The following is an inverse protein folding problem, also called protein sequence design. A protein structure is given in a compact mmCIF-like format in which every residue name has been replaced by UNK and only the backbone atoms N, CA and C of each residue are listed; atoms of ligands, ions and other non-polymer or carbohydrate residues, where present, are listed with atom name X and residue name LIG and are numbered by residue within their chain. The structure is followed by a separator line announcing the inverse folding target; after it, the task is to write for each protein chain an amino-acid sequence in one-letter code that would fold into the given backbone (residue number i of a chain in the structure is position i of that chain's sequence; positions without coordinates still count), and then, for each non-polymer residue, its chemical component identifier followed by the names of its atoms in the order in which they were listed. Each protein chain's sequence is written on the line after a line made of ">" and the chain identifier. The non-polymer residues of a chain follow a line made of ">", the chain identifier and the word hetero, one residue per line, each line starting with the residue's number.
data_IF_012624566399
#
_entry.id   IF_012624566399
#
_cell.length_a   1.000
_cell.length_b   1.000
_cell.length_c   1.000
_cell.angle_alpha   90.00
_cell.angle_beta   90.00
_cell.angle_gamma   90.00
#
_symmetry.space_group_name_H-M   'P 1'
#
loop_
_entity.id
_entity.type
_entity.pdbx_description
1 polymer ?
#
# COMPACT_ATOMS: atom_id res chain seq x y z
N UNK A 1 -66.61 -3.44 -4.65
CA UNK A 1 -65.54 -4.05 -4.72
C UNK A 1 -64.29 -3.27 -4.57
N UNK A 2 -63.66 -3.27 -3.40
CA UNK A 2 -62.21 -2.36 -2.92
C UNK A 2 -60.87 -3.08 -3.38
N UNK A 3 -60.50 -2.05 -4.49
CA UNK A 3 -59.21 -2.29 -4.52
C UNK A 3 -57.86 -2.37 -3.57
N UNK A 4 -57.07 -3.04 -3.39
CA UNK A 4 -56.20 -3.27 -2.46
C UNK A 4 -54.84 -2.98 -3.37
N UNK A 5 -54.42 -1.76 -3.30
CA UNK A 5 -52.87 -1.65 -3.74
C UNK A 5 -52.26 -2.04 -2.87
N UNK A 6 -51.47 -2.82 -3.18
CA UNK A 6 -50.04 -3.55 -3.15
C UNK A 6 -48.89 -2.29 -3.00
N UNK A 7 -48.78 -1.98 -1.83
CA UNK A 7 -47.34 -1.27 -1.77
C UNK A 7 -46.14 -1.81 -1.61
N UNK A 8 -45.04 -2.35 -3.08
CA UNK A 8 -44.09 -3.06 -2.76
C UNK A 8 -42.70 -1.80 -2.56
N UNK A 9 -42.68 -2.59 -1.12
CA UNK A 9 -41.61 -1.87 -0.73
C UNK A 9 -40.14 -2.70 -1.34
N UNK A 10 -39.39 -1.53 -1.63
CA UNK A 10 -38.27 -2.29 -2.56
C UNK A 10 -36.67 -1.87 -1.53
N UNK A 11 -36.46 -2.90 -0.91
CA UNK A 11 -35.48 -2.88 -0.03
C UNK A 11 -33.89 -2.62 -0.47
N UNK A 12 -33.64 -1.69 -1.03
CA UNK A 12 -32.40 -1.06 -1.36
C UNK A 12 -31.38 -1.44 0.19
N UNK A 13 -31.01 -2.27 -0.24
CA UNK A 13 -29.75 -3.13 0.83
C UNK A 13 -28.45 -1.96 0.14
N UNK A 14 -28.50 -1.17 0.63
CA UNK A 14 -27.01 -0.06 0.73
C UNK A 14 -26.25 -1.09 1.76
N UNK A 15 -25.16 -1.47 0.80
CA UNK A 15 -24.28 -2.49 1.47
C UNK A 15 -23.44 -1.62 1.91
N UNK A 16 -23.14 -1.17 3.48
CA UNK A 16 -22.35 -0.45 3.60
C UNK A 16 -21.14 -1.21 4.34
N UNK A 17 -19.95 -1.00 3.89
CA UNK A 17 -18.66 -1.32 4.25
C UNK A 17 -18.72 -1.03 5.45
N UNK A 18 -18.41 -1.69 6.53
CA UNK A 18 -18.27 -2.10 8.03
C UNK A 18 -16.66 -1.30 8.23
N UNK A 19 -16.51 -0.06 8.12
CA UNK A 19 -15.23 0.75 8.52
C UNK A 19 -15.26 0.56 10.21
N UNK A 20 -13.91 -0.09 10.62
CA UNK A 20 -13.48 -0.56 11.71
C UNK A 20 -12.35 0.34 12.05
N UNK A 21 -11.81 1.20 13.39
CA UNK A 21 -10.92 1.15 13.84
C UNK A 21 -10.50 0.53 14.91
N UNK A 22 -8.74 -0.47 14.70
CA UNK A 22 -8.75 -1.08 15.63
C UNK A 22 -7.26 -0.26 15.95
N UNK A 23 -7.29 -0.61 17.43
CA UNK A 23 -6.20 -0.37 18.18
C UNK A 23 -5.03 -0.80 18.78
N UNK A 24 -3.93 -0.27 18.82
CA UNK A 24 -2.67 -1.79 19.11
C UNK A 24 -1.63 -0.95 19.82
N UNK A 25 -1.16 -1.89 20.90
CA UNK A 25 -0.01 -1.20 21.34
C UNK A 25 1.39 -1.49 21.50
N UNK A 26 1.98 -0.48 20.62
CA UNK A 26 3.55 -0.91 20.03
C UNK A 26 4.68 -0.59 20.82
N UNK A 27 5.36 -1.13 21.93
CA UNK A 27 6.24 -0.46 22.70
C UNK A 27 5.81 0.78 23.67
N UNK A 28 4.97 0.18 24.26
CA UNK A 28 4.13 1.52 24.58
C UNK A 28 3.60 2.85 23.90
N UNK A 29 3.24 2.47 22.79
CA UNK A 29 2.91 3.44 21.84
C UNK A 29 1.80 2.76 21.42
N UNK A 30 0.49 3.95 21.29
CA UNK A 30 -0.66 3.94 20.67
C UNK A 30 -0.84 3.57 19.54
N UNK A 31 -0.84 2.65 18.35
CA UNK A 31 -0.67 2.72 16.74
C UNK A 31 -2.76 2.27 16.28
N UNK A 32 -2.66 2.93 15.34
CA UNK A 32 -4.17 2.65 15.26
C UNK A 32 -4.07 2.27 13.49
N UNK A 33 -5.00 1.29 13.19
CA UNK A 33 -5.66 1.30 11.41
C UNK A 33 -7.15 1.23 11.49
N UNK A 34 -7.10 1.46 10.29
CA UNK A 34 -8.59 1.66 9.98
C UNK A 34 -8.77 0.33 8.43
N UNK A 35 -9.92 -0.22 9.07
CA UNK A 35 -9.84 -1.65 8.65
C UNK A 35 -11.14 -1.55 7.45
N UNK A 36 -11.63 -1.53 6.74
CA UNK A 36 -12.25 -2.08 5.78
C UNK A 36 -12.65 -3.46 5.60
N UNK A 37 -13.71 -4.69 5.89
CA UNK A 37 -13.94 -5.53 5.82
C UNK A 37 -14.41 -6.12 4.22
N UNK A 38 -14.24 -7.07 3.25
CA UNK A 38 -14.60 -7.42 2.14
C UNK A 38 -16.41 -7.17 1.96
N UNK A 39 -16.67 -6.40 1.08
CA UNK A 39 -17.87 -6.94 0.40
C UNK A 39 -18.47 -7.78 0.05
N UNK A 40 -17.54 -8.49 -0.46
CA UNK A 40 -17.89 -9.89 -1.24
C UNK A 40 -17.31 -10.86 -0.63
N UNK A 41 -17.72 -12.12 -0.12
CA UNK A 41 -16.99 -13.35 0.07
C UNK A 41 -16.00 -14.02 -0.32
N UNK A 42 -15.15 -13.96 0.36
CA UNK A 42 -14.12 -15.27 -0.33
C UNK A 42 -13.70 -16.22 0.90
N UNK A 43 -13.76 -17.49 0.34
CA UNK A 43 -13.22 -18.78 1.80
C UNK A 43 -12.02 -17.82 2.01
N UNK A 44 -10.68 -17.13 1.09
CA UNK A 44 -9.85 -17.13 1.82
C UNK A 44 -9.66 -15.71 1.45
N UNK A 45 -9.52 -14.47 1.92
CA UNK A 45 -9.44 -13.01 2.31
C UNK A 45 -8.47 -12.38 1.70
N UNK A 46 -8.21 -11.98 0.26
CA UNK A 46 -6.74 -11.19 0.47
C UNK A 46 -6.60 -9.78 0.99
N UNK A 47 -5.21 -9.59 1.18
CA UNK A 47 -5.34 -8.31 2.29
C UNK A 47 -4.68 -7.40 1.77
N UNK A 48 -4.78 -6.06 1.74
CA UNK A 48 -4.59 -4.88 1.02
C UNK A 48 -3.41 -3.46 1.80
N UNK A 49 -2.72 -3.57 2.54
CA UNK A 49 -2.41 -2.56 3.44
C UNK A 49 -1.62 -1.23 2.49
N UNK A 50 -2.33 -0.44 3.13
CA UNK A 50 -1.93 0.89 2.76
C UNK A 50 -1.37 1.78 3.82
N UNK A 51 -0.18 2.44 3.30
CA UNK A 51 0.71 3.76 4.00
C UNK A 51 0.45 5.07 2.88
N UNK A 52 0.03 6.09 3.72
CA UNK A 52 -0.25 7.49 3.46
C UNK A 52 1.37 8.28 3.57
N UNK A 53 1.52 9.57 3.22
CA UNK A 53 2.51 10.17 2.80
C UNK A 53 2.81 10.87 3.89
N UNK A 54 3.89 11.37 3.82
CA UNK A 54 4.36 12.52 5.13
C UNK A 54 3.02 13.58 5.56
N UNK A 55 3.09 13.58 6.71
CA UNK A 55 1.94 14.39 7.42
C UNK A 55 0.35 14.11 7.16
N UNK A 56 0.10 12.87 6.23
CA UNK A 56 -1.12 12.45 6.28
C UNK A 56 -1.69 11.39 7.13
N UNK A 57 -2.47 10.73 6.45
CA UNK A 57 -3.01 10.12 7.60
C UNK A 57 -4.19 9.31 7.17
N UNK A 58 -4.34 7.95 7.96
CA UNK A 58 -5.04 6.80 6.80
C UNK A 58 -6.61 7.07 6.86
N UNK A 59 -7.90 8.21 7.48
CA UNK A 59 -8.59 8.57 7.10
C UNK A 59 -9.26 9.27 5.87
N UNK A 60 -7.63 10.25 5.89
CA UNK A 60 -7.62 10.73 4.69
C UNK A 60 -7.18 9.91 3.14
N UNK A 61 -6.28 8.84 3.36
CA UNK A 61 -5.76 8.03 2.90
C UNK A 61 -7.43 7.24 2.30
N UNK A 62 -7.63 6.63 3.14
CA UNK A 62 -9.35 5.65 2.40
C UNK A 62 -9.91 6.61 1.89
N UNK A 63 -10.29 7.93 1.79
CA UNK A 63 -11.15 9.03 1.06
C UNK A 63 -10.40 8.93 -0.60
N UNK A 64 -9.46 8.99 -1.03
CA UNK A 64 -8.60 9.39 -2.01
C UNK A 64 -8.00 8.11 -2.72
N UNK A 65 -7.83 7.01 -1.77
CA UNK A 65 -7.44 5.49 -2.63
C UNK A 65 -8.27 4.55 -2.54
N UNK A 66 -9.39 4.38 -3.51
CA UNK A 66 -10.55 3.95 -2.90
C UNK A 66 -10.70 2.35 -3.47
N UNK A 67 -9.34 1.64 -3.06
CA UNK A 67 -9.20 0.06 -3.06
C UNK A 67 -10.39 -0.57 -2.44
N UNK A 68 -10.72 -0.51 -1.07
CA UNK A 68 -11.79 -0.98 -0.86
C UNK A 68 -12.85 -0.68 -1.32
N UNK A 69 -13.53 0.08 -2.80
CA UNK A 69 -14.56 -0.23 -3.42
C UNK A 69 -14.17 -1.07 -4.46
N UNK A 70 -12.96 -1.15 -5.23
CA UNK A 70 -12.33 -1.99 -6.26
C UNK A 70 -12.36 -3.10 -6.45
N UNK A 71 -11.47 -3.52 -4.91
CA UNK A 71 -10.86 -4.65 -4.42
C UNK A 71 -11.84 -5.19 -3.51
N UNK A 72 -13.12 -5.45 -4.18
CA UNK A 72 -14.24 -5.67 -3.41
C UNK A 72 -14.07 -7.84 -2.23
N UNK A 73 -13.37 -8.36 -2.62
CA UNK A 73 -13.10 -9.59 -1.70
C UNK A 73 -11.93 -9.28 -0.90
N UNK A 74 -11.03 -8.03 -1.59
CA UNK A 74 -10.45 -8.07 -0.12
C UNK A 74 -10.18 -7.42 1.09
N UNK A 75 -9.73 -7.18 2.16
CA UNK A 75 -9.57 -6.98 3.49
C UNK A 75 -8.57 -5.78 3.13
N UNK A 76 -9.04 -4.18 3.52
CA UNK A 76 -8.40 -3.01 2.90
C UNK A 76 -7.86 -2.41 4.08
N UNK A 77 -6.93 -2.37 4.53
CA UNK A 77 -6.34 -2.06 5.91
C UNK A 77 -5.16 -0.63 5.39
N UNK A 78 -5.95 0.71 5.93
CA UNK A 78 -5.66 1.99 6.09
C UNK A 78 -4.66 1.97 7.27
N UNK A 79 -3.26 2.06 7.50
CA UNK A 79 -2.01 2.15 8.43
C UNK A 79 -2.29 3.86 8.93
N UNK A 80 -2.24 4.34 10.28
CA UNK A 80 -1.87 5.10 10.73
C UNK A 80 -0.27 5.47 11.34
N UNK A 81 0.40 6.32 10.50
CA UNK A 81 1.80 6.97 10.64
C UNK A 81 1.51 7.96 12.06
N UNK A 82 2.84 7.36 12.75
CA UNK A 82 3.33 8.95 13.61
C UNK A 82 3.92 9.96 14.10
N UNK A 83 3.93 11.16 14.11
CA UNK A 83 4.59 12.07 14.16
C UNK A 83 6.13 11.59 14.70
N UNK A 84 6.85 12.04 14.04
CA UNK A 84 8.38 12.04 14.24
C UNK A 84 9.40 12.50 13.17
N UNK A 85 10.67 12.59 13.52
CA UNK A 85 11.49 12.38 11.97
C UNK A 85 11.84 11.24 11.88
N UNK A 86 12.19 10.87 10.83
CA UNK A 86 12.61 9.59 9.96
C UNK A 86 13.29 9.56 8.99
N UNK A 87 14.87 9.24 8.46
CA UNK A 87 15.44 8.98 7.52
C UNK A 87 16.07 10.90 7.29
N UNK A 88 15.51 11.09 5.60
CA UNK A 88 15.48 12.80 5.42
C UNK A 88 14.29 13.23 5.88
N UNK A 89 13.15 13.13 6.29
CA UNK A 89 12.03 13.70 6.57
C UNK A 89 12.24 14.40 7.98
N UNK A 90 11.96 15.66 8.25
CA UNK A 90 12.73 16.30 9.28
C UNK A 90 11.40 16.98 10.05
N UNK A 91 10.72 16.28 10.75
CA UNK A 91 9.14 16.76 12.01
C UNK A 91 10.03 17.42 13.09
N UNK A 92 11.07 18.58 12.97
CA UNK A 92 11.40 19.81 13.75
C UNK A 92 10.28 19.67 14.81
N UNK A 93 8.70 19.93 14.69
CA UNK A 93 7.78 20.23 16.21
C UNK A 93 7.25 18.82 16.61
N UNK A 94 7.41 17.56 15.75
CA UNK A 94 6.80 16.19 16.08
C UNK A 94 5.51 15.94 16.10
N UNK A 95 4.83 16.54 15.18
CA UNK A 95 3.90 16.86 14.38
C UNK A 95 2.53 16.10 13.14
N UNK A 96 4.05 15.70 12.87
CA UNK A 96 3.74 15.11 11.53
C UNK A 96 3.94 14.00 10.95
N UNK A 97 2.89 13.05 10.54
CA UNK A 97 2.65 11.81 10.57
C UNK A 97 3.97 11.15 9.75
N UNK A 98 4.30 9.95 9.95
CA UNK A 98 5.42 9.41 8.62
C UNK A 98 5.49 8.02 9.13
N UNK A 99 6.49 7.12 8.59
CA UNK A 99 6.83 6.16 8.46
C UNK A 99 8.24 6.02 8.57
N UNK A 100 9.01 5.13 9.51
CA UNK A 100 10.69 5.05 9.31
C UNK A 100 10.90 4.74 7.81
N UNK A 101 12.44 5.16 7.15
CA UNK A 101 12.33 5.32 5.89
C UNK A 101 14.06 4.11 5.24
N UNK A 102 14.28 3.59 6.77
CA UNK A 102 15.83 2.35 6.75
C UNK A 102 15.26 0.88 7.89
N UNK A 103 15.61 0.21 7.48
CA UNK A 103 15.58 -1.01 8.74
C UNK A 103 15.93 -0.57 9.74
N UNK A 104 15.54 -0.99 11.09
CA UNK A 104 16.32 -0.97 12.00
C UNK A 104 15.66 0.95 12.65
N UNK A 105 15.13 1.92 12.20
CA UNK A 105 15.06 3.26 12.36
C UNK A 105 13.84 2.79 13.29
N UNK A 106 14.07 4.77 14.08
CA UNK A 106 13.46 4.62 15.62
C UNK A 106 12.90 3.13 16.23
N UNK A 107 13.75 1.79 16.11
CA UNK A 107 13.21 0.33 16.95
C UNK A 107 12.50 -0.28 15.82
N UNK A 108 12.60 -0.08 14.59
CA UNK A 108 11.69 -0.97 14.03
C UNK A 108 9.95 -0.66 14.41
N UNK A 109 9.62 0.53 15.23
CA UNK A 109 8.22 0.58 15.15
C UNK A 109 7.54 0.37 14.50
N UNK A 110 7.76 0.54 13.32
CA UNK A 110 6.61 0.80 11.91
C UNK A 110 6.00 -0.73 11.53
N UNK A 111 7.58 -1.46 11.55
CA UNK A 111 8.13 -3.13 10.66
C UNK A 111 6.76 -3.47 12.40
N UNK A 112 7.01 -3.26 13.79
CA UNK A 112 6.49 -4.03 14.69
C UNK A 112 4.76 -3.78 14.51
N UNK A 113 4.56 -2.15 14.18
CA UNK A 113 3.10 -2.26 13.72
C UNK A 113 2.58 -3.22 12.58
N UNK A 114 3.13 -2.88 11.62
CA UNK A 114 2.67 -4.17 10.34
C UNK A 114 2.58 -5.71 11.10
N UNK A 115 3.45 -5.87 11.15
CA UNK A 115 3.82 -7.57 12.44
C UNK A 115 2.44 -7.53 13.01
N UNK A 116 2.02 -7.01 13.97
CA UNK A 116 1.30 -7.16 14.82
C UNK A 116 -0.01 -6.63 14.44
N UNK A 117 -0.42 -5.82 13.30
CA UNK A 117 -1.96 -5.79 12.39
C UNK A 117 -2.11 -6.71 11.89
N UNK A 118 -0.81 -7.43 10.70
CA UNK A 118 -1.03 -8.45 10.24
C UNK A 118 -1.39 -10.24 11.06
N UNK A 119 -1.13 -10.03 12.23
CA UNK A 119 -1.34 -11.17 12.79
C UNK A 119 -2.86 -11.02 13.64
N UNK A 120 -2.81 -9.80 14.15
CA UNK A 120 -4.19 -9.67 14.45
C UNK A 120 -5.55 -9.77 13.38
N UNK A 121 -5.25 -9.75 12.22
CA UNK A 121 -5.87 -10.01 11.43
C UNK A 121 -6.07 -11.76 10.97
N UNK A 122 -5.20 -12.16 11.05
CA UNK A 122 -4.87 -13.25 10.89
C UNK A 122 -5.51 -14.95 11.93
N UNK A 123 -5.38 -13.70 12.96
CA UNK A 123 -6.43 -14.76 13.97
C UNK A 123 -7.67 -14.44 13.55
N UNK A 124 -8.22 -13.42 13.52
CA UNK A 124 -9.35 -13.05 13.56
C UNK A 124 -10.53 -13.45 12.50
N UNK A 125 -9.87 -13.72 10.92
CA UNK A 125 -9.98 -13.72 9.63
C UNK A 125 -8.97 -14.68 8.74
N UNK A 126 -10.32 -15.62 8.17
CA UNK A 126 -9.21 -16.53 6.70
C UNK A 126 -8.46 -15.83 5.83
N UNK A 127 -7.44 -15.01 6.12
CA UNK A 127 -6.48 -14.49 5.37
C UNK A 127 -5.84 -15.40 4.47
N UNK A 128 -5.93 -15.67 2.98
CA UNK A 128 -4.64 -15.68 1.83
C UNK A 128 -3.64 -15.16 2.19
N UNK A 129 -2.82 -15.91 3.09
CA UNK A 129 -1.17 -15.29 3.24
C UNK A 129 -0.37 -15.14 2.33
N UNK A 130 -0.67 -16.26 1.08
CA UNK A 130 -0.08 -15.48 -0.41
C UNK A 130 -0.81 -14.53 -0.98
N UNK A 131 -1.97 -13.95 -0.67
CA UNK A 131 -2.47 -12.83 -1.15
C UNK A 131 -2.03 -11.63 -0.48
N UNK A 132 -1.00 -10.91 0.31
CA UNK A 132 -0.78 -9.89 0.81
C UNK A 132 -0.08 -8.86 -0.07
N UNK A 133 -1.08 -7.95 0.07
CA UNK A 133 -0.29 -6.83 -0.79
C UNK A 133 0.00 -5.57 -0.10
N UNK A 134 1.12 -4.52 -0.43
CA UNK A 134 1.27 -3.60 0.09
C UNK A 134 1.28 -2.14 -1.15
N UNK A 135 0.38 -1.23 -0.59
CA UNK A 135 0.57 0.33 -1.68
C UNK A 135 1.13 1.54 -0.81
N UNK A 136 1.63 2.15 -0.85
CA UNK A 136 2.16 3.26 -0.51
C UNK A 136 2.59 4.74 -1.30
N UNK A 137 2.43 5.32 -0.62
CA UNK A 137 2.30 7.04 -1.04
C UNK A 137 3.40 7.79 -0.88
N UNK A 138 4.43 8.26 -1.33
CA UNK A 138 5.61 9.29 -0.90
C UNK A 138 6.42 8.22 0.18
N UNK A 139 6.58 9.03 1.60
CA UNK A 139 7.31 8.66 2.93
C UNK A 139 6.50 7.20 2.70
N UNK A 140 5.37 6.89 2.89
CA UNK A 140 4.73 5.79 3.18
C UNK A 140 5.45 4.35 1.97
N UNK A 141 5.36 4.83 0.55
CA UNK A 141 5.81 4.11 -0.75
C UNK A 141 7.68 4.00 -0.30
N UNK A 142 8.55 4.94 0.58
CA UNK A 142 9.58 4.33 0.85
C UNK A 142 9.47 3.59 1.93
N UNK A 143 8.63 2.97 2.94
CA UNK A 143 8.09 2.50 4.40
C UNK A 143 8.01 0.92 3.44
N UNK A 144 7.05 0.98 2.08
CA UNK A 144 6.60 0.01 1.79
C UNK A 144 8.05 -1.14 1.04
N UNK A 145 8.84 -0.15 0.70
CA UNK A 145 10.10 -0.81 0.44
C UNK A 145 11.02 -1.30 1.51
N UNK A 146 10.96 -0.59 2.31
CA UNK A 146 11.58 -1.38 3.86
C UNK A 146 11.15 -2.90 4.31
N UNK A 147 9.32 -2.85 4.40
CA UNK A 147 8.89 -3.86 4.86
C UNK A 147 9.05 -5.07 3.60
N UNK A 148 9.14 -4.50 2.23
CA UNK A 148 9.71 -5.49 1.23
C UNK A 148 11.54 -6.21 1.58
N UNK A 149 12.10 -5.09 2.06
CA UNK A 149 13.37 -6.19 2.40
C UNK A 149 13.25 -6.55 3.67
N UNK A 150 12.27 -6.33 5.00
CA UNK A 150 12.14 -7.43 6.14
C UNK A 150 11.14 -8.27 6.21
N UNK A 151 10.36 -8.38 5.30
CA UNK A 151 9.19 -9.07 5.31
C UNK A 151 8.43 -9.70 3.89
N UNK A 152 9.68 -9.38 2.94
CA UNK A 152 9.18 -9.97 1.38
C UNK A 152 8.64 -11.72 1.27
N UNK A 153 9.11 -12.26 2.20
CA UNK A 153 8.71 -13.64 2.15
C UNK A 153 7.11 -13.76 2.56
N UNK A 154 6.61 -12.30 3.12
CA UNK A 154 4.71 -12.68 3.27
C UNK A 154 4.37 -11.56 2.53
N UNK A 155 4.86 -11.27 1.74
CA UNK A 155 4.24 -10.27 0.69
C UNK A 155 4.37 -10.85 -1.21
N UNK A 156 2.81 -10.44 -1.61
CA UNK A 156 2.74 -11.07 -2.90
C UNK A 156 3.59 -10.10 -3.96
N UNK A 157 2.75 -8.80 -3.26
CA UNK A 157 2.97 -7.83 -4.23
C UNK A 157 2.84 -5.95 -3.82
N UNK A 158 4.08 -4.98 -4.22
CA UNK A 158 3.94 -4.20 -3.56
C UNK A 158 3.44 -3.24 -4.65
N UNK A 159 2.65 -1.80 -4.27
CA UNK A 159 2.57 -0.45 -5.23
C UNK A 159 3.69 0.56 -4.61
N UNK A 160 4.63 1.24 -5.36
CA UNK A 160 5.37 2.42 -4.90
C UNK A 160 5.17 3.55 -5.73
N UNK A 161 4.69 4.29 -5.06
CA UNK A 161 3.85 5.65 -5.84
C UNK A 161 4.76 6.89 -5.27
N UNK A 162 5.04 7.67 -6.21
CA UNK A 162 5.82 9.26 -6.13
C UNK A 162 6.97 8.45 -5.17
N UNK A 163 7.86 8.06 -5.30
CA UNK A 163 9.21 7.68 -4.39
C UNK A 163 10.27 6.81 -4.50
N UNK A 164 11.61 7.15 -4.12
CA UNK A 164 12.49 6.49 -4.00
C UNK A 164 12.96 5.82 -3.12
N UNK A 165 12.76 4.45 -3.58
CA UNK A 165 12.53 3.09 -2.51
C UNK A 165 13.71 2.34 -2.84
N UNK A 166 13.76 1.87 -4.24
CA UNK A 166 14.54 0.66 -4.76
C UNK A 166 15.91 -0.10 -4.06
N UNK A 167 16.30 0.99 -3.44
CA UNK A 167 17.92 0.96 -2.70
C UNK A 167 17.42 -0.52 -1.44
N UNK A 168 16.23 -0.73 -1.16
CA UNK A 168 15.97 -1.80 0.07
C UNK A 168 15.95 -3.34 -1.28
N UNK A 169 15.05 -3.40 -2.40
CA UNK A 169 15.39 -4.34 -2.94
C UNK A 169 16.52 -5.26 -3.15
N UNK A 170 17.77 -4.27 -3.03
CA UNK A 170 19.18 -5.11 -2.89
C UNK A 170 19.18 -6.54 -1.95
N UNK A 171 19.03 -7.37 -2.11
CA UNK A 171 19.47 -8.44 -2.14
C UNK A 171 18.19 -9.01 -1.23
N UNK A 172 16.95 -8.79 -1.28
CA UNK A 172 15.74 -8.88 -0.77
C UNK A 172 15.50 -10.07 -1.50
N UNK A 173 14.12 -10.44 -1.09
CA UNK A 173 13.40 -11.54 -1.86
C UNK A 173 12.88 -11.09 -3.01
N UNK A 174 12.90 -11.66 -4.08
CA UNK A 174 12.14 -11.34 -5.36
C UNK A 174 10.56 -11.14 -4.75
N UNK A 175 9.89 -9.57 -5.28
CA UNK A 175 8.76 -9.35 -4.91
C UNK A 175 7.98 -8.76 -6.74
N UNK A 176 7.16 -9.13 -7.24
CA UNK A 176 6.26 -8.53 -8.00
C UNK A 176 6.22 -7.03 -7.52
N UNK A 177 6.44 -5.94 -8.35
CA UNK A 177 6.36 -4.55 -8.25
C UNK A 177 6.25 -3.71 -8.85
N UNK A 178 4.80 -2.85 -8.50
CA UNK A 178 4.46 -1.56 -9.70
C UNK A 178 4.56 -0.35 -8.82
N UNK A 179 5.79 -0.04 -9.92
CA UNK A 179 6.16 1.81 -9.55
C UNK A 179 5.80 2.85 -10.72
N UNK A 180 4.97 3.78 -10.00
CA UNK A 180 3.92 4.63 -10.25
C UNK A 180 4.89 5.93 -9.84
N UNK A 181 5.87 7.17 -11.06
CA UNK A 181 6.20 7.99 -11.15
C UNK A 181 5.38 9.24 -11.77
N UNK A 182 5.76 10.56 -10.65
CA UNK A 182 5.08 11.21 -11.80
C UNK A 182 6.08 12.65 -12.44
N UNK A 183 6.30 12.61 -13.63
CA UNK A 183 7.50 13.44 -14.46
C UNK A 183 7.32 14.57 -14.00
N UNK A 184 6.46 15.23 -13.26
CA UNK A 184 6.48 17.01 -13.07
C UNK A 184 6.22 16.89 -11.41
N UNK A 185 6.78 15.78 -10.87
CA UNK A 185 6.41 15.57 -9.20
C UNK A 185 7.84 17.01 -8.58
N UNK A 186 7.23 18.09 -8.20
CA UNK A 186 8.15 18.89 -7.11
C UNK A 186 8.91 18.14 -5.91
N UNK A 187 8.40 16.96 -5.71
CA UNK A 187 8.81 17.14 -4.33
C UNK A 187 9.79 15.64 -3.93
N UNK A 188 9.49 15.06 -4.94
CA UNK A 188 10.34 13.81 -5.22
C UNK A 188 10.55 14.53 -6.57
N UNK A 189 11.85 14.66 -7.26
CA UNK A 189 12.36 15.36 -8.45
C UNK A 189 11.87 13.54 -9.30
N UNK A 190 11.70 13.58 -10.51
CA UNK A 190 11.39 12.31 -11.39
C UNK A 190 12.73 11.14 -11.24
N UNK A 191 14.36 12.45 -12.11
CA UNK A 191 15.50 11.68 -11.87
C UNK A 191 15.43 10.97 -10.33
N UNK A 192 15.03 11.14 -9.52
CA UNK A 192 15.32 10.67 -8.29
C UNK A 192 14.70 9.53 -8.07
N UNK A 193 13.24 9.53 -8.98
CA UNK A 193 12.29 8.13 -8.79
C UNK A 193 12.86 7.12 -9.84
N UNK A 194 13.64 7.44 -10.54
CA UNK A 194 13.67 6.53 -11.60
C UNK A 194 15.35 5.87 -11.08
N UNK A 195 16.03 6.12 -10.04
CA UNK A 195 17.22 5.37 -9.78
C UNK A 195 17.19 4.41 -8.84
N UNK A 196 15.83 4.18 -8.11
CA UNK A 196 15.34 2.88 -8.23
C UNK A 196 15.20 1.66 -9.23
N UNK A 197 14.91 1.62 -10.06
CA UNK A 197 14.58 1.21 -11.36
C UNK A 197 15.46 0.07 -12.11
N UNK A 198 17.13 0.46 -11.93
CA UNK A 198 18.04 -0.39 -11.61
C UNK A 198 18.31 -1.40 -10.88
N UNK A 199 18.01 -0.88 -9.90
CA UNK A 199 18.08 -1.81 -8.62
C UNK A 199 17.31 -3.27 -8.27
N UNK A 200 15.69 -2.50 -8.49
CA UNK A 200 14.73 -3.39 -8.73
C UNK A 200 14.90 -4.41 -9.83
N UNK A 201 15.50 -4.29 -11.47
CA UNK A 201 15.41 -4.57 -12.56
C UNK A 201 16.28 -5.90 -12.12
N UNK A 202 17.57 -5.34 -11.31
CA UNK A 202 18.72 -6.49 -10.97
C UNK A 202 18.29 -7.47 -10.21
N UNK A 203 17.72 -6.78 -8.95
CA UNK A 203 16.64 -7.55 -8.12
C UNK A 203 16.18 -8.85 -8.62
N UNK A 204 14.99 -8.48 -9.20
CA UNK A 204 14.02 -9.29 -10.23
C UNK A 204 14.74 -10.18 -11.37
N UNK A 205 15.91 -9.80 -11.63
CA UNK A 205 16.54 -10.47 -12.69
C UNK A 205 15.66 -10.35 -14.31
N UNK A 206 15.75 -9.04 -14.09
CA UNK A 206 14.39 -8.53 -15.67
C UNK A 206 14.53 -9.28 -17.00
N UNK A 207 14.25 -9.86 -17.67
CA UNK A 207 14.02 -10.43 -18.81
C UNK A 207 13.49 -9.26 -19.66
N UNK A 208 14.42 -7.82 -19.91
CA UNK A 208 14.41 -6.76 -21.32
C UNK A 208 13.58 -7.07 -21.74
N UNK A 209 13.89 -8.39 -23.04
CA UNK A 209 13.11 -8.86 -24.33
C UNK A 209 11.62 -9.20 -23.59
N UNK A 210 11.11 -9.35 -22.58
CA UNK A 210 10.12 -9.64 -22.24
C UNK A 210 8.84 -8.08 -22.08
N UNK A 211 9.57 -6.56 -22.18
CA UNK A 211 8.90 -4.96 -22.31
C UNK A 211 7.52 -5.40 -23.14
N UNK A 212 6.18 -5.34 -22.58
CA UNK A 212 5.00 -4.78 -23.02
C UNK A 212 4.38 -3.78 -22.79
N UNK A 213 4.32 -2.17 -23.62
CA UNK A 213 4.45 -1.05 -23.25
C UNK A 213 2.81 -1.07 -23.62
N UNK A 214 2.29 -0.04 -22.74
CA UNK A 214 0.42 -0.10 -22.44
C UNK A 214 0.34 1.50 -21.94
N UNK A 215 0.58 2.27 -23.08
CA UNK A 215 0.42 3.68 -22.91
C UNK A 215 1.13 4.50 -22.01
N UNK A 216 1.44 4.84 -20.59
CA UNK A 216 1.68 4.77 -19.33
C UNK A 216 2.70 4.14 -18.46
N UNK A 217 2.42 3.09 -19.13
CA UNK A 217 3.03 1.63 -18.39
C UNK A 217 3.65 0.91 -19.26
N UNK A 218 5.17 0.43 -18.52
CA UNK A 218 5.81 -0.97 -19.13
C UNK A 218 6.41 -1.80 -18.28
N UNK A 219 5.24 -3.12 -18.68
CA UNK A 219 5.42 -4.20 -18.26
C UNK A 219 6.76 -5.28 -18.28
N UNK A 220 7.49 -5.58 -17.46
CA UNK A 220 8.51 -6.77 -17.56
C UNK A 220 8.68 -7.79 -16.65
N UNK A 221 8.92 -8.87 -17.16
CA UNK A 221 8.82 -10.23 -16.36
C UNK A 221 10.17 -10.65 -15.79
N UNK A 222 9.97 -11.09 -14.24
CA UNK A 222 11.13 -11.58 -13.80
C UNK A 222 11.35 -12.71 -13.23
N UNK A 223 12.06 -12.68 -12.48
CA UNK A 223 12.50 -14.76 -12.18
C UNK A 223 11.36 -14.98 -11.51
N UNK A 224 10.73 -16.28 -10.74
CA UNK A 224 9.78 -16.53 -10.03
C UNK A 224 8.27 -16.01 -10.29
N UNK A 225 7.99 -16.15 -11.25
CA UNK A 225 6.85 -15.51 -11.74
C UNK A 225 6.58 -14.16 -11.56
N UNK A 226 7.66 -12.82 -11.02
CA UNK A 226 7.69 -11.79 -10.52
C UNK A 226 7.63 -11.27 -12.22
N UNK A 227 6.71 -9.38 -11.47
CA UNK A 227 6.34 -8.42 -12.38
C UNK A 227 7.25 -6.94 -12.19
N UNK A 228 7.88 -6.65 -13.20
CA UNK A 228 8.01 -4.91 -12.51
C UNK A 228 7.10 -4.34 -13.64
N UNK A 229 6.17 -3.43 -13.14
CA UNK A 229 5.32 -2.55 -14.09
C UNK A 229 6.13 -1.39 -13.56
N UNK A 230 6.66 -0.32 -14.31
CA UNK A 230 7.09 1.16 -14.50
C UNK A 230 5.90 1.99 -15.64
N UNK A 231 5.18 2.85 -14.26
CA UNK A 231 4.18 3.56 -15.07
C UNK A 231 4.62 4.71 -15.04
N UNK A 232 4.63 5.71 -15.73
CA UNK A 232 5.50 7.19 -16.01
C UNK A 232 4.75 8.17 -16.38
N UNK A 233 4.04 8.80 -15.52
CA UNK A 233 2.67 10.26 -15.90
C UNK A 233 2.78 11.39 -15.93
N UNK A 234 2.46 12.01 -16.77
CA UNK A 234 2.19 13.75 -16.49
C UNK A 234 1.27 14.18 -15.63
N UNK A 235 2.16 13.79 -14.33
CA UNK A 235 1.17 13.70 -13.22
C UNK A 235 2.86 14.44 -12.09
N UNK A 236 2.38 15.03 -10.86
CA UNK A 236 2.94 15.66 -9.78
C UNK A 236 3.31 14.68 -8.83
N UNK A 237 2.98 14.70 -7.37
CA UNK A 237 3.52 14.13 -6.15
C UNK A 237 2.13 13.82 -5.97
N UNK A 238 0.73 13.25 -6.57
CA UNK A 238 0.19 12.64 -6.08
C UNK A 238 -0.43 10.97 -6.11
N UNK A 239 -0.99 10.93 -5.23
CA UNK A 239 -1.38 9.00 -5.55
C UNK A 239 -2.30 9.46 -7.33
N UNK A 240 -2.54 8.33 -8.10
CA UNK A 240 -2.99 8.28 -9.13
C UNK A 240 -4.15 7.98 -9.01
N UNK A 241 -5.46 8.96 -9.12
CA UNK A 241 -6.57 8.59 -8.98
C UNK A 241 -6.63 7.52 -10.44
N UNK A 242 -7.89 6.67 -9.66
CA UNK A 242 -8.59 5.28 -10.64
C UNK A 242 -9.21 5.76 -11.46
N UNK A 243 -8.55 5.59 -12.62
CA UNK A 243 -8.82 6.00 -14.01
C UNK A 243 -10.52 5.56 -14.07
#
# INVERSE_FOLDING_TARGET
>A
MKNFKILLFLCVSTCFFAQKEFTFNINNVERKALVFEPSQKSQKIPMVFIFHGHGGNAKNASQKINFQHEFKEAMVVFMQGIPGTSGYVIDKKGLLNGWQMFPNENGNRDVLFFDEVLKNLQNKFSIDERRIYLVGHSNGARFVNVLWKERGEKIAAICSVAAQGGMMARNAKPVSIWMSMGKNDPVVPYATQKKSIPIVKKNLQIDEISAVHNGDTTTFKGIENTELVIEEKDAGHEFPASS
#
